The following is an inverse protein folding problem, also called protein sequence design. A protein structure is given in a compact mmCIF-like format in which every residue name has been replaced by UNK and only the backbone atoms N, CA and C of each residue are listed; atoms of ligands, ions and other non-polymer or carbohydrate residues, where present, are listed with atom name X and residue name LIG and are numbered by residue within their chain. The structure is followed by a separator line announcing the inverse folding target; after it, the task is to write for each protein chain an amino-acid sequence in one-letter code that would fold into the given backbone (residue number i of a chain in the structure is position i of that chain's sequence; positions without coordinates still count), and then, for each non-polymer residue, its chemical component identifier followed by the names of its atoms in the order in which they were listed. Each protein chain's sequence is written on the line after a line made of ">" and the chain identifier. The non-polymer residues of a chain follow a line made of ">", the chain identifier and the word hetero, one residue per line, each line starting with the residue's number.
data_IF_880329142802
#
_entry.id   IF_880329142802
#
_cell.length_a   1.000
_cell.length_b   1.000
_cell.length_c   1.000
_cell.angle_alpha   90.00
_cell.angle_beta   90.00
_cell.angle_gamma   90.00
#
_symmetry.space_group_name_H-M   'P 1'
#
loop_
_entity.id
_entity.type
_entity.pdbx_description
1 polymer ?
#
# COMPACT_ATOMS: atom_id res chain seq x y z
N UNK A 1 -7.86 -41.98 24.42
CA UNK A 1 -7.25 -41.53 23.21
C UNK A 1 -7.48 -41.22 22.21
N UNK A 2 -9.27 -41.60 21.84
CA UNK A 2 -9.33 -40.88 20.80
C UNK A 2 -9.95 -39.43 20.42
N UNK A 3 -10.30 -38.88 22.09
CA UNK A 3 -10.79 -37.32 22.01
C UNK A 3 -9.22 -36.63 21.82
N UNK A 4 -8.00 -37.47 22.55
CA UNK A 4 -6.80 -36.58 22.27
C UNK A 4 -6.33 -36.25 21.17
N UNK A 5 -6.88 -37.52 20.07
CA UNK A 5 -6.50 -37.64 18.83
C UNK A 5 -7.49 -36.57 17.92
N UNK A 6 -8.60 -36.23 17.95
CA UNK A 6 -9.14 -35.39 18.04
C UNK A 6 -8.90 -34.03 17.97
N UNK A 7 -8.47 -33.89 19.63
CA UNK A 7 -8.18 -32.38 19.44
C UNK A 7 -6.79 -32.47 19.10
N UNK A 8 -6.39 -33.24 18.65
CA UNK A 8 -4.52 -33.13 18.01
C UNK A 8 -4.78 -32.62 16.72
N UNK A 9 -5.87 -33.26 15.84
CA UNK A 9 -6.10 -32.98 14.62
C UNK A 9 -6.94 -31.86 14.63
N UNK A 10 -7.65 -31.43 15.34
CA UNK A 10 -8.29 -29.88 15.31
C UNK A 10 -7.03 -28.67 15.77
N UNK A 11 -5.80 -29.52 16.72
CA UNK A 11 -4.92 -28.20 16.75
C UNK A 11 -4.21 -28.11 15.07
N UNK A 12 -3.93 -28.92 14.56
CA UNK A 12 -3.09 -29.04 13.42
C UNK A 12 -4.51 -28.33 12.13
N UNK A 13 -5.66 -28.49 12.44
CA UNK A 13 -6.52 -27.69 11.44
C UNK A 13 -6.38 -26.21 11.96
N UNK A 14 -6.34 -25.87 13.64
CA UNK A 14 -5.94 -24.41 14.08
C UNK A 14 -4.79 -24.20 13.59
N UNK A 15 -3.58 -24.77 12.87
CA UNK A 15 -2.37 -24.33 12.70
C UNK A 15 -2.49 -22.82 11.94
N UNK A 16 -1.94 -21.82 12.78
CA UNK A 16 -2.10 -20.58 12.89
C UNK A 16 -1.70 -20.22 11.29
N UNK A 17 -2.86 -19.32 9.93
CA UNK A 17 -3.30 -18.50 9.29
C UNK A 17 -1.69 -18.05 8.71
N UNK A 18 -0.79 -18.74 8.46
CA UNK A 18 0.76 -17.77 8.32
C UNK A 18 2.06 -18.72 7.59
N UNK A 19 1.37 -18.34 6.86
CA UNK A 19 2.64 -19.03 5.60
C UNK A 19 3.87 -18.21 5.76
N UNK A 20 4.27 -17.42 6.79
CA UNK A 20 5.57 -16.66 7.06
C UNK A 20 5.59 -17.17 8.51
N UNK A 21 6.97 -17.60 8.23
CA UNK A 21 8.09 -18.19 9.15
C UNK A 21 9.14 -17.84 9.54
N UNK A 22 10.06 -17.90 10.99
CA UNK A 22 11.28 -17.40 10.49
C UNK A 22 12.48 -18.22 10.24
N UNK A 23 13.46 -17.99 9.31
CA UNK A 23 14.11 -19.13 9.40
C UNK A 23 15.75 -18.75 9.19
N UNK A 24 16.78 -20.17 9.72
CA UNK A 24 18.44 -19.39 9.64
C UNK A 24 18.84 -18.73 8.69
N UNK A 25 19.80 -18.16 8.70
CA UNK A 25 20.72 -17.47 7.56
C UNK A 25 20.98 -18.79 6.41
N UNK A 26 21.18 -19.91 6.71
CA UNK A 26 21.50 -20.75 5.34
C UNK A 26 19.90 -20.92 4.90
N UNK A 27 18.91 -21.01 5.26
CA UNK A 27 18.02 -21.65 4.30
C UNK A 27 17.66 -19.69 3.51
N UNK A 28 17.57 -18.72 4.07
CA UNK A 28 17.43 -17.02 3.69
C UNK A 28 18.36 -16.87 2.16
N UNK A 29 19.67 -17.08 2.54
CA UNK A 29 20.37 -17.31 1.93
C UNK A 29 19.88 -17.78 -0.23
N UNK A 30 19.68 -18.70 0.41
CA UNK A 30 18.82 -19.77 -1.23
C UNK A 30 17.29 -19.24 -1.69
N UNK A 31 17.07 -18.66 -1.02
CA UNK A 31 15.97 -17.19 -1.50
C UNK A 31 16.64 -16.23 -2.56
N UNK A 32 16.26 -15.78 -3.40
CA UNK A 32 16.64 -14.81 -4.22
C UNK A 32 15.25 -13.73 -4.79
N UNK A 33 13.93 -14.65 -4.21
CA UNK A 33 12.88 -13.30 -4.75
C UNK A 33 12.31 -12.82 -2.99
N UNK A 34 11.30 -11.97 -3.47
CA UNK A 34 10.50 -11.01 -2.25
C UNK A 34 8.81 -11.38 -2.17
N UNK A 35 8.37 -11.67 -1.55
CA UNK A 35 6.71 -11.46 -2.13
C UNK A 35 6.38 -10.24 -2.28
N UNK A 36 5.40 -10.68 -3.61
CA UNK A 36 4.74 -9.54 -3.96
C UNK A 36 4.34 -8.36 -3.50
N UNK A 37 4.50 -7.15 -4.41
CA UNK A 37 3.72 -6.03 -3.66
C UNK A 37 4.60 -5.34 -2.57
N UNK A 38 5.74 -5.74 -1.96
CA UNK A 38 6.89 -5.55 -1.22
C UNK A 38 7.10 -3.91 -0.92
N UNK A 39 7.27 -3.33 -2.21
CA UNK A 39 7.87 -2.17 -2.79
C UNK A 39 6.90 -0.89 -2.89
N UNK A 40 5.50 -1.67 -2.59
CA UNK A 40 4.65 0.03 -2.58
C UNK A 40 4.37 0.14 -0.90
N UNK A 41 4.56 -0.29 -0.05
CA UNK A 41 4.65 -0.12 1.11
C UNK A 41 5.82 0.95 1.28
N UNK A 42 6.59 1.47 0.33
CA UNK A 42 7.34 2.45 0.79
C UNK A 42 7.70 2.91 -0.46
N UNK A 43 6.93 3.39 -0.84
CA UNK A 43 7.07 4.04 -2.56
C UNK A 43 6.21 5.06 -2.34
N UNK A 44 6.40 6.74 -2.66
CA UNK A 44 5.65 7.69 -2.08
C UNK A 44 4.69 7.89 -3.34
N UNK A 45 3.68 8.28 -3.22
CA UNK A 45 2.56 8.66 -3.78
C UNK A 45 2.26 9.95 -3.51
N UNK A 46 1.89 10.81 -4.92
CA UNK A 46 1.12 11.90 -5.54
C UNK A 46 -0.17 11.86 -4.92
N UNK A 47 -0.95 12.39 -4.14
CA UNK A 47 -2.02 12.33 -3.86
C UNK A 47 -3.07 13.38 -4.97
N UNK A 48 -2.54 14.50 -5.31
CA UNK A 48 -3.42 14.69 -6.51
C UNK A 48 -3.29 14.02 -7.89
N UNK A 49 -2.64 13.36 -7.95
CA UNK A 49 -2.33 12.73 -9.13
C UNK A 49 -2.84 11.10 -9.13
N UNK A 50 -2.47 10.73 -7.79
CA UNK A 50 -2.59 8.74 -7.72
C UNK A 50 -1.95 8.83 -8.13
N UNK A 51 -0.41 9.54 -8.90
CA UNK A 51 0.50 8.16 -9.43
C UNK A 51 1.69 8.24 -8.26
N UNK A 52 2.06 6.84 -8.45
CA UNK A 52 3.81 6.58 -7.44
C UNK A 52 4.75 7.40 -8.27
N UNK A 53 5.84 8.18 -7.36
CA UNK A 53 6.41 9.03 -7.78
C UNK A 53 8.15 8.26 -7.78
N UNK A 54 7.86 6.50 -7.72
CA UNK A 54 9.20 6.07 -8.15
C UNK A 54 10.44 6.14 -7.13
N UNK A 55 9.78 7.09 -6.10
CA UNK A 55 11.07 7.49 -5.03
C UNK A 55 10.65 6.62 -3.61
N UNK A 56 11.61 6.14 -3.01
CA UNK A 56 11.19 5.67 -1.79
C UNK A 56 11.14 5.70 -0.47
N UNK A 57 10.39 6.25 0.39
CA UNK A 57 11.00 6.70 1.86
C UNK A 57 11.36 5.23 2.72
N UNK A 58 10.63 4.74 2.54
CA UNK A 58 10.68 2.99 3.69
C UNK A 58 12.06 2.36 2.58
N UNK A 59 12.99 2.22 3.58
CA UNK A 59 13.82 0.67 2.76
C UNK A 59 13.32 -0.79 2.80
N UNK A 60 12.74 -1.58 2.10
CA UNK A 60 12.19 -2.68 1.84
C UNK A 60 13.37 -3.29 1.06
N UNK A 61 14.33 -3.69 0.92
CA UNK A 61 14.90 -4.41 0.62
C UNK A 61 15.78 -5.12 2.04
N UNK A 62 15.37 -4.44 3.03
CA UNK A 62 16.44 -5.11 4.36
C UNK A 62 15.45 -6.71 4.80
N UNK A 63 16.24 -7.53 4.94
CA UNK A 63 15.22 -8.30 4.76
C UNK A 63 15.77 -9.60 6.41
N UNK A 64 17.08 -9.41 6.19
CA UNK A 64 17.93 -10.11 7.41
C UNK A 64 18.07 -9.48 8.69
N UNK A 65 17.38 -9.82 9.79
CA UNK A 65 17.56 -9.59 11.43
C UNK A 65 18.97 -9.85 11.55
N UNK A 66 18.65 -8.59 12.86
CA UNK A 66 20.61 -8.75 13.35
C UNK A 66 21.17 -10.02 13.65
N UNK A 67 20.29 -11.10 14.20
CA UNK A 67 20.90 -12.80 14.09
C UNK A 67 21.26 -13.41 12.56
N UNK A 68 20.95 -12.51 11.73
CA UNK A 68 21.50 -13.28 10.47
C UNK A 68 19.95 -14.02 9.95
N UNK A 69 19.08 -14.27 10.66
CA UNK A 69 17.51 -14.89 10.45
C UNK A 69 16.85 -14.49 9.30
N UNK A 70 16.19 -14.34 8.83
CA UNK A 70 14.99 -13.68 8.21
C UNK A 70 13.18 -14.42 8.35
N UNK A 71 12.45 -13.42 8.53
CA UNK A 71 11.31 -13.87 7.41
C UNK A 71 10.95 -14.69 6.16
N UNK A 72 10.15 -16.33 5.61
CA UNK A 72 10.23 -16.50 4.75
C UNK A 72 8.46 -16.66 4.68
N UNK A 73 7.46 -16.50 3.51
CA UNK A 73 6.52 -16.86 3.39
C UNK A 73 6.22 -17.35 2.13
N UNK A 74 5.67 -18.57 2.21
CA UNK A 74 4.74 -19.76 1.54
C UNK A 74 3.96 -18.94 0.52
N UNK A 75 4.13 -18.82 -0.92
CA UNK A 75 3.38 -18.17 -1.70
C UNK A 75 3.15 -19.21 -2.62
N UNK A 76 1.49 -19.54 -2.51
CA UNK A 76 0.60 -20.41 -2.82
C UNK A 76 -0.05 -20.29 -4.46
N UNK A 77 0.15 -18.93 -4.27
CA UNK A 77 0.03 -18.65 -5.81
C UNK A 77 1.03 -18.33 -6.76
N UNK A 78 1.94 -18.79 -6.30
CA UNK A 78 3.47 -19.30 -7.09
C UNK A 78 3.99 -20.52 -6.97
N UNK A 79 3.14 -21.25 -6.90
CA UNK A 79 3.38 -22.59 -6.50
C UNK A 79 4.16 -23.33 -5.43
N UNK A 80 3.93 -22.09 -3.87
CA UNK A 80 4.36 -22.59 -3.11
C UNK A 80 5.66 -22.42 -2.76
N UNK A 81 6.47 -21.24 -3.51
CA UNK A 81 7.78 -20.46 -3.37
C UNK A 81 8.05 -20.22 -1.78
N UNK A 82 8.76 -20.64 -1.56
CA UNK A 82 9.25 -19.46 -0.17
C UNK A 82 10.15 -17.86 -0.90
N UNK A 83 9.23 -16.64 -0.31
CA UNK A 83 9.50 -15.71 -0.18
C UNK A 83 10.00 -14.81 0.31
N UNK A 84 10.75 -13.62 0.34
CA UNK A 84 11.40 -13.06 1.41
C UNK A 84 10.48 -12.19 1.81
N UNK A 85 10.27 -11.82 3.28
CA UNK A 85 9.57 -11.01 3.61
C UNK A 85 10.56 -9.91 4.06
N UNK A 86 10.57 -8.18 3.55
CA UNK A 86 10.89 -7.56 3.89
C UNK A 86 10.78 -6.81 5.58
N UNK A 87 12.25 -6.70 6.59
CA UNK A 87 12.11 -6.09 8.03
C UNK A 87 10.47 -5.05 7.96
N UNK A 88 10.66 -4.41 7.01
CA UNK A 88 9.63 -3.27 7.31
C UNK A 88 8.25 -3.70 6.90
N UNK A 89 8.00 -5.07 6.43
CA UNK A 89 6.44 -5.42 6.37
C UNK A 89 6.04 -6.07 7.38
N UNK A 90 4.51 -6.53 7.55
CA UNK A 90 3.93 -6.90 8.43
C UNK A 90 2.51 -7.46 7.72
N UNK A 91 2.37 -8.97 8.39
CA UNK A 91 0.97 -9.34 8.14
C UNK A 91 0.84 -9.63 6.50
N UNK A 92 1.98 -10.38 6.20
CA UNK A 92 1.89 -10.68 4.60
C UNK A 92 1.03 -11.61 4.17
N UNK A 93 0.13 -12.18 3.69
CA UNK A 93 -0.91 -13.44 3.94
C UNK A 93 -1.46 -13.04 1.82
N UNK A 94 -1.69 -14.58 1.65
CA UNK A 94 -2.01 -14.89 0.46
C UNK A 94 -3.70 -14.51 0.78
N UNK A 95 -4.66 -13.58 0.13
CA UNK A 95 -5.79 -13.78 0.34
C UNK A 95 -6.99 -14.40 -0.91
N UNK A 96 -6.47 -14.25 -2.11
CA UNK A 96 -7.35 -14.46 -3.18
C UNK A 96 -8.87 -14.12 -3.19
N UNK A 97 -8.98 -12.92 -2.75
CA UNK A 97 -10.37 -12.37 -2.88
C UNK A 97 -10.83 -11.75 -4.46
N UNK A 98 -11.69 -12.38 -5.05
CA UNK A 98 -12.19 -11.16 -6.29
C UNK A 98 -13.45 -11.15 -6.76
N UNK A 99 -13.34 -9.80 -6.68
CA UNK A 99 -15.14 -9.71 -6.98
C UNK A 99 -15.34 -9.57 -8.49
N UNK A 100 -16.80 -10.87 -8.49
CA UNK A 100 -16.53 -11.03 -9.80
C UNK A 100 -17.75 -10.43 -10.25
N UNK A 101 -18.22 -9.22 -9.97
CA UNK A 101 -19.32 -8.29 -10.18
C UNK A 101 -18.79 -7.14 -10.65
N UNK A 102 -19.41 -6.39 -11.89
CA UNK A 102 -18.83 -4.66 -12.14
C UNK A 102 -19.29 -4.00 -11.25
N UNK A 103 -18.15 -3.42 -10.28
CA UNK A 103 -19.03 -2.28 -9.78
C UNK A 103 -18.97 -1.05 -11.01
N UNK A 104 -20.29 -0.28 -11.18
CA UNK A 104 -20.67 0.32 -12.09
C UNK A 104 -20.83 2.37 -11.04
N UNK A 105 -20.24 3.17 -11.71
CA UNK A 105 -20.81 4.36 -11.36
C UNK A 105 -21.30 5.85 -12.25
N UNK A 106 -21.78 6.36 -11.95
CA UNK A 106 -21.92 7.69 -13.14
C UNK A 106 -21.92 9.21 -12.56
N UNK A 107 -20.89 9.48 -12.75
CA UNK A 107 -20.33 10.65 -12.27
C UNK A 107 -20.92 12.12 -13.28
N UNK A 108 -21.75 12.78 -12.95
CA UNK A 108 -22.30 14.21 -13.72
C UNK A 108 -21.23 15.13 -13.77
N UNK A 109 -20.20 15.20 -13.22
CA UNK A 109 -19.39 16.63 -12.76
C UNK A 109 -18.24 15.80 -12.77
N UNK A 110 -17.13 16.78 -13.31
CA UNK A 110 -15.54 16.14 -13.41
C UNK A 110 -14.92 16.56 -11.80
N UNK A 111 -15.39 17.17 -11.18
CA UNK A 111 -15.71 16.65 -9.55
C UNK A 111 -15.81 15.46 -8.79
N UNK A 112 -16.56 15.31 -9.50
CA UNK A 112 -17.48 13.93 -8.85
C UNK A 112 -16.35 12.95 -9.66
N UNK A 113 -15.82 12.65 -10.73
CA UNK A 113 -14.74 11.67 -10.96
C UNK A 113 -13.43 12.20 -9.93
N UNK A 114 -13.25 12.88 -9.66
CA UNK A 114 -11.83 13.44 -9.07
C UNK A 114 -12.28 12.53 -7.88
N UNK A 115 -13.51 12.97 -6.99
CA UNK A 115 -13.80 12.37 -5.55
C UNK A 115 -14.16 11.03 -6.04
N UNK A 116 -14.77 10.62 -6.91
CA UNK A 116 -14.34 8.64 -7.08
C UNK A 116 -13.17 8.32 -7.30
N UNK A 117 -12.43 8.84 -7.70
CA UNK A 117 -10.62 8.91 -7.95
C UNK A 117 -10.10 8.57 -6.40
N UNK A 118 -10.53 9.70 -5.72
CA UNK A 118 -9.74 9.77 -4.72
C UNK A 118 -9.98 8.45 -3.13
N UNK A 119 -11.65 7.77 -3.91
CA UNK A 119 -11.95 6.56 -2.92
C UNK A 119 -10.88 5.67 -2.85
N UNK A 120 -9.43 5.24 -3.93
CA UNK A 120 -8.94 4.37 -3.79
C UNK A 120 -7.83 4.63 -2.88
N UNK A 121 -7.78 6.03 -1.76
CA UNK A 121 -6.94 5.72 -1.10
C UNK A 121 -7.81 5.81 0.10
N UNK A 122 -7.73 4.88 1.16
CA UNK A 122 -8.33 4.06 2.04
C UNK A 122 -7.81 4.71 3.96
N UNK A 123 -6.92 5.30 3.65
CA UNK A 123 -6.37 5.83 5.11
C UNK A 123 -6.39 7.65 5.09
N UNK A 124 -6.65 7.92 6.52
CA UNK A 124 -6.94 9.53 6.47
C UNK A 124 -5.68 10.16 5.75
N UNK A 125 -5.06 10.30 5.17
CA UNK A 125 -3.82 10.92 4.24
C UNK A 125 -3.85 12.41 4.75
N UNK A 126 -5.05 12.76 5.20
CA UNK A 126 -4.80 14.03 5.78
C UNK A 126 -4.72 14.59 7.23
N UNK A 127 -4.67 13.32 7.73
CA UNK A 127 -4.06 13.44 9.09
C UNK A 127 -2.93 14.05 9.19
N UNK A 128 -2.43 15.58 10.14
CA UNK A 128 -1.23 15.94 10.51
C UNK A 128 -0.58 16.51 9.31
N UNK A 129 -1.04 16.44 8.20
CA UNK A 129 -1.20 18.01 7.16
C UNK A 129 -1.55 19.44 7.41
N UNK A 130 -2.75 19.23 8.67
CA UNK A 130 -3.28 20.91 8.69
C UNK A 130 -3.98 21.34 7.58
N UNK A 131 -4.67 20.45 6.71
CA UNK A 131 -5.40 20.74 5.42
C UNK A 131 -6.56 20.83 6.73
N UNK A 132 -7.09 22.43 6.69
CA UNK A 132 -8.59 22.67 7.33
C UNK A 132 -9.20 22.92 5.66
N UNK A 133 -10.06 21.39 5.48
CA UNK A 133 -10.67 21.45 4.53
C UNK A 133 -11.66 22.23 4.04
N UNK A 134 -12.65 22.60 5.18
CA UNK A 134 -13.64 23.64 5.49
C UNK A 134 -13.51 25.14 4.70
N UNK A 135 -13.16 24.65 3.26
CA UNK A 135 -13.23 26.62 2.62
C UNK A 135 -15.14 26.44 2.63
N UNK A 136 -15.31 26.99 3.80
CA UNK A 136 -16.57 27.62 3.21
C UNK A 136 -17.58 28.09 1.96
N UNK A 137 -18.41 27.41 1.87
CA UNK A 137 -18.83 27.64 0.33
C UNK A 137 -19.84 26.54 -0.53
N UNK A 138 -19.99 25.28 0.32
CA UNK A 138 -20.27 24.39 -0.09
C UNK A 138 -19.60 23.21 -1.16
N UNK A 139 -18.42 23.64 -1.37
CA UNK A 139 -17.83 23.46 -2.33
C UNK A 139 -16.56 22.20 -1.87
N UNK A 140 -17.28 20.89 -1.93
CA UNK A 140 -16.20 19.71 -1.78
C UNK A 140 -15.33 20.13 -2.57
N UNK A 141 -14.01 20.08 -2.52
CA UNK A 141 -12.75 20.89 -2.93
C UNK A 141 -12.00 18.81 -3.21
N UNK A 142 -12.45 18.26 -4.42
CA UNK A 142 -11.59 17.16 -4.68
C UNK A 142 -10.03 17.35 -4.32
N UNK A 143 -9.56 17.29 -3.65
CA UNK A 143 -7.89 17.76 -3.73
C UNK A 143 -7.42 16.45 -3.81
N UNK A 144 -7.40 15.26 -3.53
CA UNK A 144 -7.08 13.93 -3.92
C UNK A 144 -7.38 13.76 -5.20
N UNK A 145 -6.56 13.12 -6.12
CA UNK A 145 -7.37 12.84 -7.66
C UNK A 145 -7.56 13.91 -8.27
N UNK A 146 -7.00 15.32 -7.57
CA UNK A 146 -7.53 16.87 -8.73
C UNK A 146 -6.65 16.75 -9.64
N UNK A 147 -5.84 16.19 -9.89
CA UNK A 147 -4.47 16.05 -11.21
C UNK A 147 -4.56 14.44 -12.03
N UNK A 148 -5.94 13.75 -11.43
CA UNK A 148 -5.49 12.61 -12.14
C UNK A 148 -5.97 12.31 -13.52
N UNK A 149 -5.17 11.58 -14.23
CA UNK A 149 -5.56 11.33 -16.03
C UNK A 149 -7.26 11.60 -16.32
N UNK A 150 -7.75 10.63 -15.19
CA UNK A 150 -9.19 10.93 -15.53
C UNK A 150 -9.89 11.84 -15.25
N UNK A 151 -9.57 13.00 -13.97
CA UNK A 151 -10.11 14.12 -13.66
C UNK A 151 -9.99 15.13 -14.51
N UNK A 152 -8.62 15.10 -14.85
CA UNK A 152 -8.13 15.94 -16.34
C UNK A 152 -9.13 15.86 -17.75
N UNK A 153 -9.11 14.76 -18.08
CA UNK A 153 -10.32 14.08 -19.25
C UNK A 153 -11.41 14.78 -18.89
N UNK A 154 -12.22 14.60 -18.03
CA UNK A 154 -13.47 14.85 -17.58
C UNK A 154 -13.35 16.21 -17.50
N UNK A 155 -12.18 17.17 -16.75
CA UNK A 155 -12.56 18.97 -16.88
C UNK A 155 -12.40 19.16 -18.56
N UNK A 156 -11.75 18.58 -19.30
CA UNK A 156 -11.37 19.02 -20.69
C UNK A 156 -12.69 18.95 -21.27
N UNK A 157 -13.31 17.87 -20.89
CA UNK A 157 -14.18 17.39 -21.87
C UNK A 157 -15.73 18.27 -21.14
N UNK A 158 -15.88 18.75 -20.03
CA UNK A 158 -16.75 19.70 -19.16
C UNK A 158 -16.95 20.67 -20.25
N UNK A 159 -15.63 21.52 -20.60
CA UNK A 159 -15.04 22.49 -21.14
C UNK A 159 -15.74 23.10 -22.09
N UNK A 160 -15.85 21.50 -23.08
CA UNK A 160 -16.54 21.67 -24.65
C UNK A 160 -17.81 21.84 -24.53
N UNK A 161 -18.62 20.72 -23.62
CA UNK A 161 -20.26 20.76 -23.44
C UNK A 161 -20.77 19.72 -22.08
N UNK A 162 -21.99 19.51 -21.90
CA UNK A 162 -22.36 18.89 -21.04
C UNK A 162 -22.21 17.38 -21.49
N UNK A 163 -21.49 16.47 -20.50
CA UNK A 163 -20.96 14.92 -20.65
C UNK A 163 -21.22 14.36 -19.37
N UNK A 164 -21.78 13.13 -19.00
CA UNK A 164 -21.57 11.77 -17.72
C UNK A 164 -20.68 10.93 -18.26
N UNK A 165 -20.10 10.99 -17.21
CA UNK A 165 -18.36 9.43 -17.16
C UNK A 165 -19.25 8.37 -16.50
N UNK A 166 -19.04 7.72 -16.77
CA UNK A 166 -19.30 6.12 -16.44
C UNK A 166 -18.11 5.74 -16.11
N UNK A 167 -17.79 5.38 -14.79
CA UNK A 167 -17.10 4.87 -14.22
C UNK A 167 -17.49 2.88 -14.04
N UNK A 168 -16.40 1.89 -14.84
CA UNK A 168 -16.41 0.15 -14.46
C UNK A 168 -15.17 -0.05 -14.06
N UNK A 169 -15.55 -0.84 -13.32
CA UNK A 169 -14.58 -1.46 -12.20
C UNK A 169 -14.17 -2.50 -11.76
N UNK A 170 -13.23 -3.58 -11.91
CA UNK A 170 -13.68 -4.95 -11.34
C UNK A 170 -11.94 -5.08 -10.56
N UNK A 171 -12.60 -5.19 -9.66
CA UNK A 171 -10.52 -5.88 -8.45
C UNK A 171 -11.10 -6.57 -8.22
N UNK A 172 -9.44 -7.35 -7.96
CA UNK A 172 -9.10 -8.31 -7.16
C UNK A 172 -7.81 -7.84 -6.11
N UNK A 173 -7.85 -8.99 -5.04
CA UNK A 173 -6.83 -9.20 -3.77
C UNK A 173 -6.49 -10.34 -3.85
N UNK A 174 -5.17 -10.43 -4.26
CA UNK A 174 -4.44 -11.55 -4.62
C UNK A 174 -3.93 -11.42 -3.10
N UNK A 175 -3.10 -10.31 -2.42
CA UNK A 175 -2.39 -10.40 -1.60
C UNK A 175 -2.80 -9.27 -0.55
N UNK A 176 -2.86 -9.02 0.65
CA UNK A 176 -2.35 -8.12 1.61
C UNK A 176 -1.18 -7.99 2.73
N UNK A 177 -0.71 -6.93 3.41
CA UNK A 177 0.12 -6.49 4.19
C UNK A 177 0.14 -5.48 4.25
N UNK A 178 0.64 -5.14 5.49
CA UNK A 178 0.94 -3.62 6.32
C UNK A 178 2.43 -3.38 6.81
N UNK A 179 2.57 -1.92 6.50
CA UNK A 179 4.03 -1.40 6.39
C UNK A 179 4.41 -1.16 7.87
N UNK A 180 5.41 -1.46 8.73
CA UNK A 180 5.50 -1.69 10.06
C UNK A 180 5.52 -0.40 10.48
N UNK A 181 4.94 0.22 11.35
CA UNK A 181 4.78 1.87 11.98
C UNK A 181 6.07 2.30 12.33
N UNK A 182 6.55 1.14 13.25
CA UNK A 182 8.00 1.50 13.72
C UNK A 182 9.55 1.17 13.15
N UNK A 183 9.35 1.20 12.09
CA UNK A 183 10.39 1.15 11.18
C UNK A 183 11.66 2.27 11.04
N UNK A 184 12.58 1.93 11.75
CA UNK A 184 13.68 2.79 11.81
C UNK A 184 14.96 3.18 9.85
N UNK A 185 14.40 2.14 9.33
CA UNK A 185 15.02 1.96 7.84
C UNK A 185 14.33 3.01 6.76
N UNK A 186 15.06 3.67 6.82
CA UNK A 186 14.76 5.14 5.40
C UNK A 186 15.65 4.32 4.46
N UNK A 187 14.82 4.64 3.33
CA UNK A 187 15.43 4.70 1.94
C UNK A 187 16.62 5.56 2.06
N UNK A 188 18.21 5.14 1.66
CA UNK A 188 19.49 5.89 1.51
C UNK A 188 19.23 7.11 0.72
N UNK A 189 18.99 7.22 -0.18
CA UNK A 189 18.38 8.10 -1.18
C UNK A 189 17.38 9.20 -0.59
N UNK A 190 16.20 8.69 0.20
CA UNK A 190 15.62 9.74 0.73
C UNK A 190 16.46 10.39 2.10
N UNK A 191 16.83 10.03 2.55
CA UNK A 191 17.84 10.11 3.94
C UNK A 191 18.58 11.38 3.46
N UNK A 192 19.49 11.23 2.87
CA UNK A 192 20.48 12.12 1.52
C UNK A 192 19.74 13.30 1.56
N UNK A 193 18.87 13.27 0.57
CA UNK A 193 18.23 14.27 0.02
C UNK A 193 17.66 15.15 1.74
N UNK A 194 16.94 14.61 2.23
CA UNK A 194 16.23 15.40 3.47
C UNK A 194 17.17 15.85 4.23
N UNK A 195 18.59 15.32 4.48
CA UNK A 195 19.93 16.45 5.18
C UNK A 195 20.10 17.52 4.21
N UNK A 196 19.98 17.10 2.89
CA UNK A 196 20.84 18.11 1.71
C UNK A 196 19.69 19.56 1.70
N UNK A 197 18.40 18.97 2.21
CA UNK A 197 17.43 20.24 2.34
C UNK A 197 17.81 21.00 3.65
N UNK A 198 17.70 20.17 4.51
CA UNK A 198 17.76 20.88 6.09
C UNK A 198 19.25 21.61 6.37
N UNK A 199 20.41 21.30 5.55
CA UNK A 199 21.52 22.23 5.31
C UNK A 199 21.30 23.51 4.65
N UNK A 200 20.39 23.24 3.30
CA UNK A 200 19.83 24.64 2.76
C UNK A 200 18.81 25.60 3.64
N UNK A 201 18.52 25.27 4.96
CA UNK A 201 17.77 26.25 5.68
C UNK A 201 15.88 25.59 5.50
N UNK A 202 15.78 24.05 4.81
CA UNK A 202 14.20 23.68 4.79
C UNK A 202 13.94 23.09 6.14
N UNK A 203 12.92 23.27 6.56
CA UNK A 203 12.67 22.33 7.82
C UNK A 203 11.23 21.39 6.85
N UNK A 204 11.37 20.02 6.96
CA UNK A 204 10.89 19.02 6.72
C UNK A 204 9.67 19.04 7.82
N UNK A 205 8.16 18.70 7.65
CA UNK A 205 7.29 18.70 8.89
C UNK A 205 7.37 17.41 9.48
N UNK A 206 7.53 17.46 10.45
CA UNK A 206 8.23 16.10 11.36
C UNK A 206 6.82 14.58 11.08
N UNK A 207 5.94 15.02 10.39
CA UNK A 207 5.22 13.70 10.95
C UNK A 207 4.87 13.03 9.14
N UNK A 208 6.10 12.28 8.80
CA UNK A 208 5.70 11.81 7.73
C UNK A 208 5.05 9.80 8.42
N UNK A 209 4.25 9.92 9.16
CA UNK A 209 3.34 9.05 9.30
C UNK A 209 3.10 7.62 8.37
N UNK A 210 4.08 6.56 8.07
CA UNK A 210 3.49 5.47 7.58
C UNK A 210 2.62 4.93 8.05
N UNK A 211 1.33 5.05 8.06
CA UNK A 211 0.67 3.56 8.12
C UNK A 211 0.16 2.56 7.71
#
# INVERSE_FOLDING_TARGET
>A
NKILFLLLLLLLLLAPCCDCHRHPSSICMKQDTFVPGHTYIGQGVDITTLERKGAFVVDTSQWQGPNGTCILCRNHLMNGQLQKLPLAVADWQVVRSCHRQVSSSVENLDVDVANAMATEVKNDWKADLGLDMELGFGAVVAFAGSHSRMAIYAHEKSQHDSYSFVRQEVYCTHYSGLGRVKWPGRAGRFRSRAQSQKSQGWVLGNNALID
#
